data_IF_003746705551
#
_entry.id   IF_003746705551
#
_cell.length_a   1.000
_cell.length_b   1.000
_cell.length_c   1.000
_cell.angle_alpha   90.00
_cell.angle_beta   90.00
_cell.angle_gamma   90.00
#
_symmetry.space_group_name_H-M   'P 1'
#
loop_
_entity.id
_entity.type
_entity.pdbx_description
1 polymer ?
#
# COMPACT_ATOMS: atom_id res chain seq x y z
N UNK A 1 -32.89 11.86 -21.76
CA UNK A 1 -32.22 13.07 -22.79
C UNK A 1 -30.41 12.52 -22.30
N UNK A 2 -29.69 12.19 -23.03
CA UNK A 2 -28.40 12.73 -22.70
C UNK A 2 -27.94 13.78 -23.11
N UNK A 3 -27.33 14.42 -22.23
CA UNK A 3 -26.10 15.59 -23.01
C UNK A 3 -24.90 15.49 -22.37
N UNK A 4 -24.13 15.41 -23.77
CA UNK A 4 -22.53 15.43 -24.00
C UNK A 4 -22.16 16.95 -23.64
N UNK A 5 -21.28 17.06 -22.72
CA UNK A 5 -20.28 18.08 -22.32
C UNK A 5 -19.13 17.99 -23.34
N UNK A 6 -18.60 18.49 -24.55
CA UNK A 6 -17.76 18.76 -25.20
C UNK A 6 -16.44 19.82 -25.09
N UNK A 7 -16.52 20.64 -24.53
CA UNK A 7 -15.92 21.75 -24.38
C UNK A 7 -14.88 21.71 -22.79
N UNK A 8 -14.13 21.54 -22.89
CA UNK A 8 -12.50 21.84 -22.04
C UNK A 8 -11.95 23.32 -22.24
N UNK A 9 -12.58 23.78 -20.78
CA UNK A 9 -11.70 24.75 -19.89
C UNK A 9 -10.74 24.61 -19.33
N UNK A 10 -10.67 23.84 -18.99
CA UNK A 10 -8.84 23.41 -17.87
C UNK A 10 -7.38 23.56 -18.95
N UNK A 11 -8.10 22.64 -19.73
CA UNK A 11 -6.53 21.85 -20.32
C UNK A 11 -6.34 22.88 -21.50
N UNK A 12 -5.48 23.06 -22.05
CA UNK A 12 -4.66 23.66 -23.30
C UNK A 12 -4.62 22.47 -24.59
N UNK A 13 -4.44 22.68 -25.80
CA UNK A 13 -4.59 21.64 -26.61
C UNK A 13 -4.23 20.67 -26.50
N UNK A 14 -2.49 20.50 -26.34
CA UNK A 14 -1.53 19.45 -26.42
C UNK A 14 -2.23 18.37 -25.61
N UNK A 15 -2.83 18.78 -24.18
CA UNK A 15 -3.41 18.24 -22.95
C UNK A 15 -4.59 17.14 -23.79
N UNK A 16 -5.83 17.98 -24.33
CA UNK A 16 -6.98 17.56 -24.43
C UNK A 16 -6.74 16.71 -25.90
N UNK A 17 -5.60 16.83 -26.93
CA UNK A 17 -5.52 15.66 -28.01
C UNK A 17 -5.27 14.61 -27.24
N UNK A 18 -4.34 14.62 -26.65
CA UNK A 18 -3.57 13.08 -26.31
C UNK A 18 -4.56 12.44 -25.34
N UNK A 19 -5.23 13.30 -24.59
CA UNK A 19 -7.02 12.50 -24.07
C UNK A 19 -7.76 11.92 -24.63
N UNK A 20 -7.73 12.95 -25.92
CA UNK A 20 -8.58 12.13 -27.05
C UNK A 20 -8.22 10.81 -27.70
N UNK A 21 -6.76 10.94 -28.10
CA UNK A 21 -6.29 9.88 -28.55
C UNK A 21 -5.97 8.49 -27.35
N UNK A 22 -6.03 8.74 -25.96
CA UNK A 22 -6.14 7.65 -25.20
C UNK A 22 -7.31 7.08 -25.60
N UNK A 23 -8.20 7.49 -24.99
CA UNK A 23 -9.60 7.27 -24.93
C UNK A 23 -10.30 6.69 -26.27
N UNK A 24 -9.89 6.95 -27.80
CA UNK A 24 -10.42 6.70 -28.73
C UNK A 24 -9.95 4.86 -28.59
N UNK A 25 -8.88 4.41 -28.39
CA UNK A 25 -8.54 3.39 -27.83
C UNK A 25 -9.49 2.26 -27.08
N UNK A 26 -10.20 2.61 -26.42
CA UNK A 26 -11.16 1.86 -25.82
C UNK A 26 -12.26 1.32 -26.33
N UNK A 27 -12.45 0.18 -26.17
CA UNK A 27 -13.62 -0.08 -26.90
C UNK A 27 -15.45 0.37 -26.31
N UNK A 28 -15.51 0.00 -25.22
CA UNK A 28 -16.93 0.54 -24.65
C UNK A 28 -16.60 1.79 -23.93
N UNK A 29 -16.98 2.51 -25.06
CA UNK A 29 -17.19 4.32 -24.74
C UNK A 29 -18.51 4.98 -25.09
N UNK A 30 -18.74 6.21 -24.66
CA UNK A 30 -19.79 6.84 -25.54
C UNK A 30 -18.88 7.71 -26.34
N UNK A 31 -19.25 7.90 -27.70
CA UNK A 31 -18.86 9.03 -28.46
C UNK A 31 -18.80 10.46 -28.13
N UNK A 32 -17.63 10.54 -27.41
CA UNK A 32 -17.38 11.81 -27.34
C UNK A 32 -15.84 12.29 -27.99
N UNK A 33 -15.98 13.98 -28.25
CA UNK A 33 -14.25 14.32 -28.14
C UNK A 33 -14.50 15.39 -27.83
N UNK A 34 -13.60 15.54 -27.03
CA UNK A 34 -13.46 16.82 -26.52
C UNK A 34 -12.49 17.53 -26.54
N UNK A 35 -12.80 18.84 -27.20
CA UNK A 35 -11.97 20.38 -27.69
C UNK A 35 -11.91 21.46 -26.72
N UNK A 36 -11.07 21.89 -26.87
CA UNK A 36 -10.60 23.53 -26.41
C UNK A 36 -10.40 24.35 -27.45
N UNK A 37 -10.37 25.80 -26.93
CA UNK A 37 -10.11 26.97 -27.61
C UNK A 37 -8.66 27.71 -26.69
N UNK A 38 -7.92 26.96 -25.73
CA UNK A 38 -6.98 27.13 -24.57
C UNK A 38 -5.82 27.17 -26.35
N UNK A 39 -4.32 27.65 -26.30
CA UNK A 39 -3.23 27.25 -27.13
C UNK A 39 -2.99 26.08 -26.96
N UNK A 40 -2.02 25.58 -27.67
CA UNK A 40 -1.40 24.60 -27.38
C UNK A 40 -0.52 23.98 -26.25
N UNK A 41 -0.11 24.70 -25.92
CA UNK A 41 0.76 24.60 -24.38
C UNK A 41 1.98 24.21 -24.61
N UNK A 42 2.81 24.04 -23.45
CA UNK A 42 3.64 23.15 -23.86
C UNK A 42 3.91 21.38 -24.30
N UNK A 43 4.97 21.10 -24.88
CA UNK A 43 4.75 19.19 -25.33
C UNK A 43 4.69 18.77 -24.10
N UNK A 44 3.96 17.34 -24.29
CA UNK A 44 3.98 16.09 -23.40
C UNK A 44 5.19 15.70 -23.41
N UNK A 45 5.67 15.43 -21.87
CA UNK A 45 7.04 14.59 -21.89
C UNK A 45 6.86 13.22 -21.52
N UNK A 46 7.23 12.27 -22.10
CA UNK A 46 7.37 10.90 -21.99
C UNK A 46 8.59 10.40 -21.54
N UNK A 47 8.37 9.89 -20.29
CA UNK A 47 9.78 9.77 -19.58
C UNK A 47 9.33 7.86 -18.98
N UNK A 48 10.49 6.95 -19.65
CA UNK A 48 10.44 5.22 -19.35
C UNK A 48 11.93 5.18 -18.07
N UNK A 49 11.78 5.10 -17.11
CA UNK A 49 11.93 4.82 -16.05
C UNK A 49 12.81 3.32 -15.71
N UNK A 50 13.70 2.83 -15.15
CA UNK A 50 14.00 1.47 -15.47
C UNK A 50 13.02 0.79 -13.80
N UNK A 51 12.67 1.69 -12.64
CA UNK A 51 12.23 0.87 -11.75
C UNK A 51 11.47 2.14 -11.39
N UNK A 52 10.40 2.05 -10.33
CA UNK A 52 9.86 2.76 -9.18
C UNK A 52 10.32 4.03 -8.76
N UNK A 53 11.87 3.84 -8.10
CA UNK A 53 13.02 4.62 -7.34
C UNK A 53 13.51 5.39 -8.79
N UNK A 54 13.72 4.59 -9.75
CA UNK A 54 14.41 5.71 -10.84
C UNK A 54 13.41 6.87 -11.65
N UNK A 55 11.96 6.38 -11.48
CA UNK A 55 10.94 7.10 -11.79
C UNK A 55 10.35 8.37 -11.06
N UNK A 56 10.42 7.86 -9.13
CA UNK A 56 10.70 8.85 -8.25
C UNK A 56 11.73 10.10 -8.31
N UNK A 57 12.79 9.51 -8.31
CA UNK A 57 14.01 9.91 -8.37
C UNK A 57 13.55 11.18 -9.78
N UNK A 58 13.49 10.83 -11.04
CA UNK A 58 13.06 11.93 -12.30
C UNK A 58 12.22 12.96 -11.82
N UNK A 59 10.88 12.51 -11.35
CA UNK A 59 9.96 13.16 -10.92
C UNK A 59 10.39 14.41 -9.82
N UNK A 60 11.04 14.22 -9.16
CA UNK A 60 11.92 14.76 -8.35
C UNK A 60 12.48 15.90 -8.81
N UNK A 61 13.53 15.35 -9.06
CA UNK A 61 14.76 16.52 -10.25
C UNK A 61 13.76 17.09 -11.51
N UNK A 62 12.55 16.98 -11.94
CA UNK A 62 11.49 17.55 -13.00
C UNK A 62 11.13 19.23 -11.42
N UNK A 63 10.67 18.01 -10.63
CA UNK A 63 9.86 19.29 -9.49
C UNK A 63 10.57 20.54 -9.25
N UNK A 64 11.89 19.82 -8.64
CA UNK A 64 13.33 20.91 -8.35
C UNK A 64 13.71 21.58 -9.72
N UNK A 65 13.94 21.18 -10.64
CA UNK A 65 13.66 22.48 -11.84
C UNK A 65 12.76 23.32 -11.66
N UNK A 66 11.15 23.13 -12.43
CA UNK A 66 10.06 23.64 -11.93
C UNK A 66 10.43 24.92 -11.11
N UNK A 67 10.27 24.64 -9.74
CA UNK A 67 10.63 25.41 -8.54
C UNK A 67 12.00 26.10 -8.52
N UNK A 68 13.33 26.11 -9.12
CA UNK A 68 14.41 26.72 -9.43
C UNK A 68 13.58 27.89 -10.65
N UNK A 69 12.79 27.84 -11.32
CA UNK A 69 12.63 29.01 -12.14
C UNK A 69 11.06 29.30 -11.82
N UNK A 70 10.73 29.26 -10.54
CA UNK A 70 9.49 30.20 -9.84
C UNK A 70 8.12 29.39 -9.67
N UNK A 71 7.95 28.17 -9.87
CA UNK A 71 7.12 27.41 -10.01
C UNK A 71 6.85 27.13 -8.54
N UNK A 72 5.72 27.30 -7.74
CA UNK A 72 5.10 27.09 -6.47
C UNK A 72 4.89 25.68 -6.46
N UNK A 73 5.31 24.95 -5.32
CA UNK A 73 4.86 23.41 -4.93
C UNK A 73 3.11 22.86 -5.35
N UNK A 74 2.74 23.82 -4.73
CA UNK A 74 1.22 24.03 -4.50
C UNK A 74 0.62 23.84 -6.31
N UNK A 75 1.34 24.70 -6.93
CA UNK A 75 0.63 24.25 -8.71
C UNK A 75 1.06 22.88 -9.24
N UNK A 76 1.85 21.86 -8.66
CA UNK A 76 2.23 20.61 -9.36
C UNK A 76 1.44 19.62 -8.66
N UNK A 77 0.53 18.63 -9.51
CA UNK A 77 0.25 17.95 -8.80
C UNK A 77 0.47 16.12 -9.75
N UNK A 78 1.50 15.03 -9.03
CA UNK A 78 1.51 13.91 -9.40
C UNK A 78 0.20 13.03 -9.22
N UNK A 79 0.20 12.42 -10.31
CA UNK A 79 -1.22 11.26 -10.58
C UNK A 79 -0.69 10.24 -10.58
N UNK A 80 -1.06 8.74 -10.16
CA UNK A 80 -0.82 7.76 -9.81
C UNK A 80 -1.99 6.61 -10.31
N UNK A 81 -2.49 5.90 -10.79
CA UNK A 81 -3.46 4.90 -10.70
C UNK A 81 -4.14 4.11 -9.91
N UNK A 82 -2.50 3.68 -9.05
CA UNK A 82 -2.72 2.70 -8.24
C UNK A 82 -2.04 3.22 -6.77
N UNK A 83 -2.91 3.00 -5.94
CA UNK A 83 -1.90 3.38 -4.01
C UNK A 83 -0.91 3.34 -3.70
N UNK A 84 -0.22 1.89 -4.83
CA UNK A 84 0.67 1.43 -4.29
C UNK A 84 1.99 2.38 -4.77
N UNK A 85 1.62 2.61 -5.61
CA UNK A 85 3.24 3.64 -6.51
C UNK A 85 3.39 4.59 -5.39
N UNK A 86 2.56 5.32 -4.69
CA UNK A 86 2.77 6.94 -3.68
C UNK A 86 3.90 6.12 -3.01
N UNK A 87 4.32 5.22 -2.63
CA UNK A 87 5.26 4.65 -1.78
C UNK A 87 6.65 5.21 -2.36
N UNK A 88 6.91 5.23 -3.54
CA UNK A 88 8.38 5.35 -4.07
C UNK A 88 8.28 6.73 -4.25
N UNK A 89 7.05 7.48 -5.14
CA UNK A 89 6.82 8.79 -4.97
C UNK A 89 7.17 9.99 -3.59
N UNK A 90 6.49 9.38 -2.68
CA UNK A 90 6.59 10.26 -1.04
C UNK A 90 8.34 10.39 -0.91
N UNK A 91 9.05 8.61 -0.92
CA UNK A 91 10.36 8.27 -0.48
C UNK A 91 11.62 9.31 -1.22
N UNK A 92 11.15 9.36 -2.96
CA UNK A 92 11.77 10.12 -3.66
C UNK A 92 11.68 11.72 -3.41
N UNK A 93 10.53 12.19 -3.13
CA UNK A 93 10.34 13.37 -2.54
C UNK A 93 11.14 13.97 -1.39
N UNK A 94 10.84 13.16 -0.41
CA UNK A 94 11.24 13.03 1.15
C UNK A 94 13.31 13.55 0.85
N UNK A 95 13.68 12.23 -0.26
CA UNK A 95 15.28 12.63 -0.05
C UNK A 95 15.53 14.15 -1.06
N UNK A 96 14.43 14.47 -1.52
CA UNK A 96 15.06 15.66 -2.34
C UNK A 96 14.49 16.94 -1.64
N UNK A 97 14.10 16.46 -0.33
CA UNK A 97 13.94 17.72 0.41
C UNK A 97 12.32 18.62 0.06
N UNK A 98 11.49 18.47 -0.96
CA UNK A 98 10.47 18.30 -1.70
C UNK A 98 9.16 18.77 -0.93
N UNK A 99 8.62 19.73 -0.52
CA UNK A 99 7.12 19.27 0.33
C UNK A 99 6.09 18.63 -0.38
N UNK A 100 5.33 17.88 0.10
CA UNK A 100 4.27 17.35 -1.08
C UNK A 100 2.87 17.18 0.54
N UNK A 101 1.87 16.97 -0.31
CA UNK A 101 0.81 16.52 0.37
C UNK A 101 -0.05 15.51 -0.34
N UNK A 102 -0.29 14.06 0.32
CA UNK A 102 -0.42 12.62 -0.19
C UNK A 102 -2.35 13.03 0.02
N UNK A 103 -2.89 13.11 -0.95
CA UNK A 103 -4.45 13.00 -1.15
C UNK A 103 -4.92 11.41 -1.38
N UNK A 104 -5.13 10.91 0.23
CA UNK A 104 -5.38 9.33 0.85
C UNK A 104 -4.87 9.10 1.70
N UNK A 105 -4.85 7.73 1.72
CA UNK A 105 -3.82 7.12 3.50
C UNK A 105 -2.44 6.89 3.26
N UNK A 106 -1.53 7.69 3.91
CA UNK A 106 -0.67 7.21 3.13
C UNK A 106 0.40 5.37 3.52
N UNK A 107 1.24 5.29 2.74
CA UNK A 107 1.28 3.54 2.67
C UNK A 107 1.34 2.65 3.47
N UNK A 108 2.44 3.13 4.91
CA UNK A 108 1.94 2.35 6.17
C UNK A 108 0.39 2.59 7.05
N UNK A 109 -0.28 3.32 6.90
CA UNK A 109 -1.27 3.92 7.82
C UNK A 109 -2.97 3.12 7.02
N UNK A 110 -2.39 2.49 5.72
CA UNK A 110 -3.21 1.46 4.69
C UNK A 110 -3.40 0.09 5.77
N UNK A 111 -4.63 -0.02 5.80
CA UNK A 111 -5.10 -1.16 6.77
C UNK A 111 -4.99 -2.50 6.36
N UNK A 112 -4.48 -3.15 5.20
CA UNK A 112 -4.13 -4.52 4.88
C UNK A 112 -2.48 -4.23 5.02
N UNK A 113 -1.69 -3.20 4.85
CA UNK A 113 -0.30 -2.88 5.68
C UNK A 113 -0.12 -3.29 6.92
N UNK A 114 -0.85 -2.15 7.36
CA UNK A 114 -1.42 -2.61 8.95
C UNK A 114 -1.56 -3.93 9.92
N UNK A 115 -2.41 -4.65 8.94
CA UNK A 115 -2.33 -6.05 8.68
C UNK A 115 -1.46 -6.99 8.98
N UNK A 116 -1.05 -6.75 7.69
CA UNK A 116 0.43 -8.09 7.75
C UNK A 116 1.23 -7.28 8.72
N UNK A 117 1.58 -6.42 8.98
CA UNK A 117 2.71 -5.85 9.54
C UNK A 117 1.83 -6.35 11.34
N UNK A 118 0.68 -6.46 11.78
CA UNK A 118 0.37 -7.40 12.82
C UNK A 118 0.71 -8.33 13.19
N UNK A 119 0.27 -9.47 12.04
CA UNK A 119 0.95 -10.71 11.96
C UNK A 119 2.58 -10.82 12.26
N UNK A 120 2.97 -10.05 11.44
CA UNK A 120 4.85 -10.57 11.40
C UNK A 120 4.95 -9.78 13.07
N UNK A 121 4.54 -8.84 13.38
CA UNK A 121 4.69 -8.46 14.76
C UNK A 121 4.24 -9.54 16.14
N UNK A 122 3.10 -10.35 15.58
CA UNK A 122 2.75 -11.17 16.28
C UNK A 122 3.84 -12.31 16.38
N UNK A 123 4.00 -13.11 14.90
CA UNK A 123 4.78 -14.60 14.88
C UNK A 123 6.28 -14.06 15.70
N UNK A 124 6.55 -12.56 15.92
CA UNK A 124 8.14 -12.19 16.79
C UNK A 124 7.53 -12.44 17.68
N UNK A 125 6.51 -11.76 18.64
CA UNK A 125 6.38 -11.79 19.65
C UNK A 125 4.53 -12.00 20.15
N UNK A 126 4.52 -13.10 20.91
CA UNK A 126 3.18 -13.84 20.95
C UNK A 126 2.06 -12.91 21.75
N UNK A 127 3.29 -12.41 22.79
CA UNK A 127 2.43 -11.42 24.37
C UNK A 127 1.61 -9.94 23.18
N UNK A 128 2.04 -9.94 22.33
CA UNK A 128 1.20 -8.80 21.75
C UNK A 128 -0.22 -8.52 21.44
N UNK A 129 -0.56 -8.66 23.17
CA UNK A 129 -2.28 -8.42 22.77
C UNK A 129 -2.70 -7.58 21.28
N UNK A 130 -2.55 -6.58 21.39
CA UNK A 130 -3.19 -5.49 20.08
C UNK A 130 -3.01 -6.14 18.49
N UNK A 131 -1.79 -6.69 18.41
CA UNK A 131 -1.99 -7.39 17.13
C UNK A 131 -2.18 -8.73 17.23
N UNK A 132 -2.44 -9.40 18.29
CA UNK A 132 -3.22 -10.74 18.29
C UNK A 132 -4.91 -10.27 17.81
N UNK A 133 -5.55 -9.40 18.46
CA UNK A 133 -6.40 -8.91 18.14
C UNK A 133 -6.39 -8.36 16.58
N UNK A 134 -5.57 -7.85 16.77
CA UNK A 134 -5.76 -7.34 14.82
C UNK A 134 -5.80 -8.80 13.89
N UNK A 135 -4.63 -9.28 13.96
CA UNK A 135 -4.07 -10.48 13.01
C UNK A 135 -5.73 -11.54 12.84
N UNK A 136 -6.07 -12.00 14.57
CA UNK A 136 -7.54 -12.33 14.26
C UNK A 136 -8.48 -11.88 13.77
N UNK A 137 -8.78 -10.84 13.46
CA UNK A 137 -9.90 -10.08 12.21
C UNK A 137 -9.81 -9.96 11.45
N UNK A 138 -8.06 -10.04 10.97
CA UNK A 138 -8.02 -9.71 9.79
C UNK A 138 -7.36 -10.68 9.09
N UNK A 139 -7.39 -11.41 7.93
CA UNK A 139 -8.74 -11.45 7.11
C UNK A 139 -9.51 -12.66 8.35
N UNK A 140 -11.04 -11.99 8.33
CA UNK A 140 -12.05 -12.63 8.99
C UNK A 140 -11.89 -14.41 9.39
N UNK A 141 -11.47 -14.68 9.97
CA UNK A 141 -11.82 -16.15 10.68
C UNK A 141 -12.45 -16.60 11.43
N UNK A 142 -14.01 -16.17 11.80
CA UNK A 142 -14.77 -15.91 13.09
C UNK A 142 -14.23 -16.37 14.62
N UNK A 143 -12.82 -15.39 14.52
CA UNK A 143 -12.55 -15.54 16.15
C UNK A 143 -12.63 -13.96 16.63
N UNK A 144 -13.87 -14.02 17.58
CA UNK A 144 -13.78 -12.39 17.77
C UNK A 144 -13.40 -12.62 19.20
N UNK A 145 -13.70 -10.75 19.82
CA UNK A 145 -13.31 -10.30 20.99
C UNK A 145 -13.62 -11.09 22.11
N UNK A 146 -15.19 -11.66 22.57
CA UNK A 146 -15.25 -12.82 23.48
C UNK A 146 -14.59 -13.97 23.17
N UNK A 147 -14.54 -14.62 22.15
CA UNK A 147 -13.48 -15.70 22.29
C UNK A 147 -11.94 -15.79 22.69
N UNK A 148 -11.46 -14.33 22.46
CA UNK A 148 -9.87 -13.75 22.74
C UNK A 148 -9.65 -13.82 24.21
N UNK A 149 -10.95 -12.57 24.86
CA UNK A 149 -11.19 -12.65 26.13
C UNK A 149 -10.83 -14.07 26.73
N UNK A 150 -11.50 -14.55 26.66
CA UNK A 150 -11.96 -15.81 27.11
C UNK A 150 -10.41 -16.86 27.38
N UNK A 151 -9.81 -16.40 26.04
CA UNK A 151 -8.53 -17.33 25.72
C UNK A 151 -7.42 -16.41 26.88
N UNK A 152 -7.68 -15.23 27.00
CA UNK A 152 -6.39 -14.46 28.08
C UNK A 152 -6.68 -14.74 29.49
N UNK A 153 -8.07 -15.03 29.84
CA UNK A 153 -8.64 -15.03 31.51
C UNK A 153 -8.40 -16.91 31.09
N UNK A 154 -7.36 -17.07 30.30
CA UNK A 154 -6.94 -18.94 30.83
C UNK A 154 -8.50 -19.91 30.62
N UNK A 155 -9.32 -19.15 30.17
CA UNK A 155 -10.99 -20.05 29.77
C UNK A 155 -10.74 -20.88 28.90
N UNK A 156 -10.03 -21.70 28.29
CA UNK A 156 -9.65 -22.23 26.91
C UNK A 156 -10.82 -23.04 27.02
N UNK A 157 -10.74 -23.83 28.51
CA UNK A 157 -11.87 -25.39 28.06
C UNK A 157 -13.77 -24.81 28.31
N UNK A 158 -13.53 -23.62 28.18
CA UNK A 158 -15.05 -22.92 27.61
C UNK A 158 -15.65 -22.62 25.94
N UNK A 159 -14.36 -22.69 25.69
CA UNK A 159 -14.61 -22.56 23.94
C UNK A 159 -15.35 -23.84 23.65
N UNK A 160 -16.29 -23.75 22.61
CA UNK A 160 -16.81 -24.88 21.70
C UNK A 160 -16.07 -25.35 21.12
N UNK A 161 -16.51 -26.41 20.32
CA UNK A 161 -15.25 -27.23 19.42
C UNK A 161 -14.89 -26.42 18.37
N UNK A 162 -15.84 -25.84 17.96
CA UNK A 162 -15.50 -25.18 16.41
C UNK A 162 -14.98 -23.56 16.75
N UNK A 163 -15.50 -22.87 18.03
CA UNK A 163 -14.54 -21.85 18.20
C UNK A 163 -12.81 -22.28 18.36
N UNK A 164 -12.78 -23.63 19.16
CA UNK A 164 -11.45 -23.82 19.24
C UNK A 164 -10.51 -24.24 18.35
N UNK A 165 -11.25 -25.38 17.34
CA UNK A 165 -10.38 -25.23 15.88
C UNK A 165 -9.83 -23.95 15.43
N UNK A 166 -10.71 -23.46 15.24
CA UNK A 166 -10.24 -21.74 14.48
C UNK A 166 -9.25 -20.97 15.14
N UNK A 167 -9.16 -21.07 16.58
CA UNK A 167 -8.38 -21.08 17.00
C UNK A 167 -7.04 -21.80 17.21
N UNK A 168 -6.88 -23.24 17.49
CA UNK A 168 -6.04 -23.54 17.16
C UNK A 168 -5.45 -23.60 15.76
N UNK A 169 -5.93 -23.38 14.82
CA UNK A 169 -5.79 -23.32 13.00
C UNK A 169 -4.75 -22.02 13.33
N UNK A 170 -5.52 -20.79 14.16
CA UNK A 170 -4.63 -19.89 14.16
C UNK A 170 -3.34 -19.55 14.95
N UNK A 171 -3.26 -20.28 16.11
CA UNK A 171 -2.00 -20.31 16.42
C UNK A 171 -0.93 -21.41 15.87
N UNK A 172 -1.82 -22.12 15.30
CA UNK A 172 -0.62 -22.64 14.52
C UNK A 172 0.02 -22.00 13.15
N UNK A 173 -0.88 -21.32 12.58
CA UNK A 173 -0.02 -20.30 11.74
C UNK A 173 0.81 -19.52 12.08
N UNK A 174 0.42 -18.74 13.46
CA UNK A 174 1.79 -18.14 14.19
C UNK A 174 2.86 -18.82 14.25
N UNK A 175 2.78 -20.24 15.12
CA UNK A 175 4.32 -20.90 15.37
C UNK A 175 4.87 -21.21 14.41
N UNK A 176 4.48 -21.57 13.07
CA UNK A 176 5.00 -21.86 11.55
C UNK A 176 5.77 -20.71 11.17
N UNK A 177 5.05 -18.96 11.41
CA UNK A 177 5.88 -18.13 11.20
C UNK A 177 6.72 -17.88 12.23
N UNK A 178 6.30 -17.71 13.43
CA UNK A 178 7.79 -17.59 14.55
C UNK A 178 8.88 -18.62 14.10
N UNK A 179 8.76 -19.56 13.56
CA UNK A 179 9.19 -20.89 13.27
C UNK A 179 10.47 -20.21 11.97
N UNK A 180 9.62 -19.92 11.26
CA UNK A 180 10.12 -19.38 9.72
C UNK A 180 11.42 -18.10 9.93
N UNK A 181 10.81 -17.17 11.06
CA UNK A 181 11.09 -16.19 11.31
C UNK A 181 12.52 -16.37 11.55
N UNK A 182 13.15 -17.68 11.75
CA UNK A 182 14.66 -17.25 12.47
C UNK A 182 15.69 -17.93 11.18
N UNK A 183 14.90 -17.53 10.06
CA UNK A 183 15.95 -18.17 8.81
C UNK A 183 15.42 -17.29 7.31
N UNK A 184 14.07 -16.85 7.64
CA UNK A 184 14.06 -16.27 6.31
C UNK A 184 14.05 -14.46 6.36
N UNK A 185 14.49 -13.81 4.88
CA UNK A 185 14.63 -12.97 5.05
C UNK A 185 13.49 -11.92 5.36
N UNK A 186 13.95 -10.78 5.42
CA UNK A 186 12.37 -9.60 5.90
C UNK A 186 11.16 -10.47 4.42
N UNK A 187 11.42 -9.86 3.23
CA UNK A 187 10.81 -9.84 2.29
C UNK A 187 10.41 -11.00 1.91
N UNK A 188 11.01 -12.46 2.53
CA UNK A 188 10.60 -13.65 2.15
C UNK A 188 9.45 -14.11 3.63
N UNK A 189 9.78 -13.37 4.75
CA UNK A 189 8.96 -13.60 5.79
C UNK A 189 7.53 -12.49 5.34
N UNK A 190 7.59 -11.59 5.31
CA UNK A 190 6.20 -11.12 4.47
C UNK A 190 5.39 -12.02 3.06
N UNK A 191 6.23 -12.69 2.35
CA UNK A 191 5.13 -13.37 1.49
C UNK A 191 4.76 -14.75 2.39
N UNK A 192 5.49 -14.98 3.17
CA UNK A 192 5.02 -16.34 4.15
C UNK A 192 3.96 -15.56 4.82
N UNK A 193 4.00 -14.51 5.56
CA UNK A 193 2.67 -14.02 6.29
C UNK A 193 1.35 -13.63 5.32
N UNK A 194 1.29 -13.94 4.08
CA UNK A 194 0.58 -13.09 3.27
C UNK A 194 -0.18 -14.57 2.78
N UNK A 195 0.27 -15.35 2.82
CA UNK A 195 0.17 -17.20 2.51
C UNK A 195 -0.50 -17.30 3.51
N UNK A 196 0.61 -17.54 4.70
CA UNK A 196 -0.44 -18.16 5.42
C UNK A 196 -1.58 -17.52 6.62
N UNK A 197 -1.53 -16.11 6.26
CA UNK A 197 -2.58 -15.69 7.36
C UNK A 197 -3.77 -15.47 6.11
N UNK A 198 -3.97 -15.49 5.47
CA UNK A 198 -5.07 -16.33 4.04
C UNK A 198 -5.45 -14.73 3.56
N UNK A 199 -4.35 -13.89 3.32
CA UNK A 199 -4.80 -12.62 2.54
C UNK A 199 -4.85 -12.84 1.24
N UNK A 200 -3.58 -13.72 0.94
CA UNK A 200 -3.82 -14.26 -0.54
C UNK A 200 -4.89 -14.26 -0.75
N UNK A 201 -5.38 -15.39 -0.37
CA UNK A 201 -6.97 -16.45 -0.64
C UNK A 201 -7.86 -15.11 -0.80
N UNK A 202 -8.35 -13.97 -0.08
CA UNK A 202 -9.54 -12.97 0.59
C UNK A 202 -9.34 -12.04 -0.74
N UNK A 203 -8.29 -11.32 -0.74
CA UNK A 203 -7.60 -10.09 -1.65
C UNK A 203 -7.29 -10.13 -3.17
N UNK A 204 -6.82 -11.69 -3.45
CA UNK A 204 -6.53 -11.86 -4.54
C UNK A 204 -7.40 -12.75 -5.39
N UNK A 205 -7.23 -14.20 -4.83
CA UNK A 205 -8.31 -15.65 -5.80
C UNK A 205 -9.29 -14.73 -5.37
N UNK A 206 -10.20 -14.88 -3.88
CA UNK A 206 -11.70 -14.40 -4.08
C UNK A 206 -12.00 -13.06 -4.18
N UNK A 207 -11.09 -11.85 -4.64
CA UNK A 207 -11.36 -10.68 -4.08
C UNK A 207 -11.89 -10.09 -5.35
N UNK A 208 -12.57 -8.77 -5.30
CA UNK A 208 -13.45 -7.64 -5.99
C UNK A 208 -12.03 -6.99 -6.51
N UNK A 209 -12.08 -6.11 -7.40
CA UNK A 209 -10.85 -5.39 -8.22
C UNK A 209 -10.62 -4.34 -7.17
N UNK A 210 -11.10 -3.67 -5.82
CA UNK A 210 -10.89 -3.06 -5.07
C UNK A 210 -9.79 -3.85 -3.97
N UNK A 211 -10.21 -4.93 -3.90
CA UNK A 211 -9.42 -6.26 -3.06
C UNK A 211 -7.97 -6.55 -3.59
N UNK A 212 -7.92 -6.44 -4.66
CA UNK A 212 -6.79 -6.99 -5.85
C UNK A 212 -6.09 -5.87 -5.58
N UNK A 213 -6.30 -4.07 -5.83
CA UNK A 213 -5.28 -2.93 -5.65
C UNK A 213 -4.97 -3.07 -3.97
N UNK A 214 -5.99 -3.68 -2.61
CA UNK A 214 -5.17 -4.05 -1.33
C UNK A 214 -4.18 -4.60 -1.34
N UNK A 215 -4.38 -6.05 -2.34
CA UNK A 215 -2.89 -6.89 -2.28
C UNK A 215 -1.98 -6.51 -3.23
N UNK A 216 -1.80 -6.06 -3.84
CA UNK A 216 -0.87 -5.02 -4.76
C UNK A 216 0.01 -4.14 -3.35
N UNK A 217 -1.02 -3.44 -2.72
CA UNK A 217 -0.32 -2.96 -1.22
C UNK A 217 0.40 -3.69 -0.53
N UNK A 218 -0.07 -4.79 -0.01
CA UNK A 218 0.75 -5.74 0.66
C UNK A 218 2.16 -6.30 -0.40
N UNK A 219 2.23 -6.42 -1.37
CA UNK A 219 3.20 -7.12 -2.07
C UNK A 219 4.14 -6.09 -2.08
N UNK A 220 3.88 -4.76 -2.48
CA UNK A 220 4.84 -3.51 -1.80
C UNK A 220 5.58 -3.37 -0.93
N UNK A 221 5.01 -3.95 0.46
CA UNK A 221 5.00 -4.37 2.09
C UNK A 221 6.30 -5.70 1.54
N UNK A 222 6.46 -6.71 0.93
CA UNK A 222 7.48 -7.39 0.36
C UNK A 222 8.52 -6.14 -0.43
N UNK A 223 8.55 -6.03 -1.05
CA UNK A 223 9.07 -5.02 -1.47
C UNK A 223 10.15 -4.33 -0.83
N UNK A 224 9.44 -3.21 0.19
CA UNK A 224 10.01 -2.84 0.83
C UNK A 224 11.11 -3.32 2.13
N UNK A 225 10.68 -4.73 2.71
CA UNK A 225 11.50 -5.27 3.30
C UNK A 225 12.94 -5.81 2.45
N UNK A 226 12.51 -5.78 1.26
CA UNK A 226 13.61 -6.35 1.13
C UNK A 226 14.95 -5.56 0.56
N UNK A 227 15.03 -4.28 1.16
CA UNK A 227 16.03 -3.20 1.45
C UNK A 227 16.80 -4.25 2.99
N UNK A 228 16.17 -4.92 3.56
CA UNK A 228 16.75 -5.47 5.01
C UNK A 228 17.40 -6.79 4.84
N UNK A 229 17.07 -7.62 3.75
CA UNK A 229 17.29 -8.83 3.24
C UNK A 229 18.87 -9.27 3.56
N UNK A 230 19.86 -8.37 3.45
CA UNK A 230 20.86 -8.82 3.86
C UNK A 230 21.14 -9.33 5.07
N UNK A 231 20.06 -8.98 6.27
CA UNK A 231 20.32 -9.51 7.29
C UNK A 231 18.85 -10.24 7.58
N UNK A 232 19.23 -12.01 7.58
CA UNK A 232 18.21 -12.92 7.89
C UNK A 232 18.09 -13.48 9.08
N UNK A 233 16.63 -13.73 9.30
CA UNK A 233 16.35 -13.89 10.37
C UNK A 233 15.60 -12.87 11.46
N UNK A 234 15.60 -13.19 12.89
CA UNK A 234 14.33 -12.26 13.03
C UNK A 234 15.24 -10.93 13.66
N UNK A 235 16.74 -10.58 13.48
CA UNK A 235 17.45 -9.42 13.21
C UNK A 235 16.86 -8.71 12.18
N UNK A 236 17.16 -8.99 11.05
CA UNK A 236 16.46 -8.17 9.59
C UNK A 236 14.97 -8.03 9.96
N UNK A 237 14.22 -8.95 10.15
CA UNK A 237 12.66 -8.74 10.41
C UNK A 237 12.23 -7.71 11.28
N UNK A 238 13.29 -7.80 12.57
CA UNK A 238 12.93 -6.88 13.59
C UNK A 238 13.82 -5.14 13.23
N UNK A 239 14.45 -5.58 12.10
CA UNK A 239 15.11 -4.01 11.71
C UNK A 239 13.96 -3.48 11.17
N UNK A 240 13.21 -3.77 10.20
CA UNK A 240 12.21 -3.79 9.11
C UNK A 240 10.89 -3.01 9.80
N UNK A 241 10.65 -4.36 11.02
CA UNK A 241 9.46 -3.70 12.08
C UNK A 241 9.96 -2.33 12.30
N UNK A 242 11.18 -2.02 13.10
CA UNK A 242 11.08 -0.59 13.86
C UNK A 242 11.08 0.45 12.71
N UNK A 243 11.90 0.02 11.39
CA UNK A 243 11.47 1.40 10.70
C UNK A 243 9.77 1.39 10.30
N UNK A 244 9.06 0.18 9.80
CA UNK A 244 7.67 0.35 9.45
C UNK A 244 7.20 1.16 10.37
N UNK A 245 7.48 1.17 11.88
CA UNK A 245 6.72 2.05 13.04
C UNK A 245 7.18 3.49 12.67
N UNK A 246 8.00 3.62 12.90
CA UNK A 246 9.13 5.02 12.85
C UNK A 246 7.87 6.10 11.73
N UNK A 247 8.07 4.93 10.26
CA UNK A 247 7.37 5.80 9.23
C UNK A 247 5.93 6.04 9.55
N UNK A 248 4.99 5.09 10.32
CA UNK A 248 4.01 4.74 10.47
C UNK A 248 3.93 6.28 11.79
N UNK A 249 4.79 6.14 12.33
CA UNK A 249 3.95 7.60 13.51
C UNK A 249 4.34 8.61 13.04
N UNK A 250 5.48 9.14 12.44
CA UNK A 250 5.72 10.45 11.94
C UNK A 250 4.46 10.77 10.55
N UNK A 251 3.67 9.58 10.37
CA UNK A 251 2.83 9.99 9.29
C UNK A 251 1.13 10.02 10.05
N UNK A 252 1.01 10.04 11.29
CA UNK A 252 0.62 10.77 12.92
C UNK A 252 0.66 11.60 12.64
N UNK A 253 1.96 12.16 13.30
CA UNK A 253 2.15 13.75 13.27
C UNK A 253 2.22 14.20 12.25
N UNK A 254 2.00 14.29 11.21
CA UNK A 254 1.97 15.28 9.66
C UNK A 254 0.60 15.78 9.70
N UNK A 255 -0.47 14.92 10.27
CA UNK A 255 -2.07 15.10 10.31
C UNK A 255 -2.47 16.04 11.38
N UNK A 256 -2.25 16.56 12.34
CA UNK A 256 -2.88 17.54 13.01
C UNK A 256 -1.53 19.02 12.94
#
# INVERSE_FOLDING_TARGET
QTIILERNYRSTKNVVDAANAVIEKNKNRKEKQSTTEKPAGEPIVVHMARSAEDEAHWIALRIQRYMSQGKRPENIAILFRTNFQSRALEEGLLRAGIPYKLLGTRFFARKEVKDALAWMRLAMDPSREADKLRAAASPPRGIGRVTLGKLAAGQRAQLRAGELAKVESFEQAINELASAAVTLTPSAFVKLVVEKSGMRRILFDEGSEEDRERFENVEELASVAARHDLTRGREGISTFLAEAALASDQDELDQG
#
